data_IF_805023193627
#
_entry.id   IF_805023193627
#
_cell.length_a   1.000
_cell.length_b   1.000
_cell.length_c   1.000
_cell.angle_alpha   90.00
_cell.angle_beta   90.00
_cell.angle_gamma   90.00
#
_symmetry.space_group_name_H-M   'P 1'
#
loop_
_entity.id
_entity.type
_entity.pdbx_description
1 polymer ?
#
# COMPACT_ATOMS: atom_id res chain seq x y z
N UNK A 1 -24.80 20.50 18.73
CA UNK A 1 -24.27 18.87 18.99
C UNK A 1 -22.64 19.29 18.55
N UNK A 2 -21.85 18.46 19.24
CA UNK A 2 -20.57 18.22 18.99
C UNK A 2 -20.27 16.69 18.82
N UNK A 3 -19.76 16.04 17.60
CA UNK A 3 -19.78 14.54 17.30
C UNK A 3 -17.98 14.22 18.57
N UNK A 4 -18.83 13.03 19.65
CA UNK A 4 -17.64 13.05 20.76
C UNK A 4 -17.11 12.13 19.47
N UNK A 5 -15.53 12.35 19.07
CA UNK A 5 -14.53 11.15 18.30
C UNK A 5 -15.05 9.57 18.92
N UNK A 6 -15.55 8.42 18.42
CA UNK A 6 -15.58 7.20 18.72
C UNK A 6 -13.76 6.68 19.05
N UNK A 7 -13.59 6.01 20.03
CA UNK A 7 -12.08 5.74 20.67
C UNK A 7 -11.67 5.10 19.68
N UNK A 8 -9.98 5.16 19.41
CA UNK A 8 -9.97 4.30 18.28
C UNK A 8 -9.49 2.78 18.65
N UNK A 9 -9.67 1.94 17.97
CA UNK A 9 -9.80 0.53 18.30
C UNK A 9 -8.11 0.53 18.55
N UNK A 10 -7.93 -0.40 20.05
CA UNK A 10 -6.50 -0.92 20.21
C UNK A 10 -5.59 -1.51 19.06
N UNK A 11 -4.49 -1.33 18.13
CA UNK A 11 -3.92 -1.73 17.46
C UNK A 11 -3.48 -3.12 18.23
N UNK A 12 -3.97 -4.30 17.51
CA UNK A 12 -3.28 -5.35 17.92
C UNK A 12 -1.82 -5.83 17.23
N UNK A 13 -0.95 -6.97 17.78
CA UNK A 13 0.16 -6.82 17.94
C UNK A 13 0.51 -7.55 16.30
N UNK A 14 -0.40 -8.10 15.82
CA UNK A 14 -0.55 -8.94 14.80
C UNK A 14 -0.47 -7.78 13.43
N UNK A 15 -1.37 -6.89 13.67
CA UNK A 15 -1.68 -5.63 12.78
C UNK A 15 -0.23 -4.61 12.85
N UNK A 16 0.74 -4.50 13.99
CA UNK A 16 1.80 -3.99 13.77
C UNK A 16 2.91 -4.60 13.12
N UNK A 17 2.76 -6.14 13.19
CA UNK A 17 3.84 -6.66 12.91
C UNK A 17 3.49 -6.76 11.15
N UNK A 18 2.63 -7.37 10.50
CA UNK A 18 1.81 -7.16 9.35
C UNK A 18 2.19 -5.68 8.79
N UNK A 19 1.97 -4.66 9.33
CA UNK A 19 2.56 -3.32 9.04
C UNK A 19 3.91 -3.53 8.92
N UNK A 20 4.60 -3.64 9.67
CA UNK A 20 5.99 -3.82 9.88
C UNK A 20 6.99 -4.33 8.57
N UNK A 21 6.21 -5.28 8.35
CA UNK A 21 6.27 -6.11 7.16
C UNK A 21 6.15 -5.43 6.02
N UNK A 22 5.06 -4.81 5.38
CA UNK A 22 4.45 -4.22 4.70
C UNK A 22 5.58 -2.82 4.61
N UNK A 23 5.92 -2.18 5.47
CA UNK A 23 6.36 -0.55 4.90
C UNK A 23 7.39 -0.65 5.02
N UNK A 24 8.35 -1.87 4.69
CA UNK A 24 9.78 -2.22 3.56
C UNK A 24 9.51 -2.17 2.15
N UNK A 25 7.88 -2.36 1.64
CA UNK A 25 7.63 -2.81 0.44
C UNK A 25 6.50 -1.50 -0.33
N UNK A 26 5.83 -0.78 0.77
CA UNK A 26 4.98 -0.29 0.71
C UNK A 26 4.63 1.38 -0.46
N UNK A 27 4.56 1.24 -1.62
CA UNK A 27 4.86 2.17 -2.47
C UNK A 27 3.58 3.40 -2.41
N UNK A 28 3.67 4.03 -1.83
CA UNK A 28 2.45 5.19 -2.16
C UNK A 28 2.53 6.09 -3.45
N UNK A 29 1.46 5.50 -4.18
CA UNK A 29 1.74 6.22 -5.57
C UNK A 29 0.96 7.53 -5.76
N UNK A 30 -0.28 7.17 -5.23
CA UNK A 30 -1.35 8.40 -5.04
C UNK A 30 -2.28 8.80 -6.20
N UNK A 31 -1.93 9.89 -6.83
CA UNK A 31 -2.69 9.88 -8.25
C UNK A 31 -2.47 9.08 -9.59
N UNK A 32 -0.94 8.34 -9.79
CA UNK A 32 -0.55 7.58 -10.40
C UNK A 32 -0.78 5.98 -9.90
N UNK A 33 -1.66 5.44 -8.93
CA UNK A 33 -2.06 4.05 -8.82
C UNK A 33 -3.24 3.61 -10.02
N UNK A 34 -3.90 4.70 -10.75
CA UNK A 34 -4.45 3.75 -12.04
C UNK A 34 -3.27 3.60 -13.17
N UNK A 35 -2.59 4.74 -13.33
CA UNK A 35 -1.33 4.55 -13.94
C UNK A 35 -0.68 3.17 -14.02
N UNK A 36 -0.47 3.16 -12.87
CA UNK A 36 0.63 1.94 -12.04
C UNK A 36 -0.36 0.47 -12.14
N UNK A 37 -1.60 0.45 -12.00
CA UNK A 37 -2.79 -0.74 -12.49
C UNK A 37 -2.65 -1.18 -14.04
N UNK A 38 -2.84 -0.24 -14.52
CA UNK A 38 -2.53 -0.22 -16.20
C UNK A 38 -1.36 -0.76 -16.39
N UNK A 39 -0.05 -0.44 -15.85
CA UNK A 39 1.02 -0.75 -16.12
C UNK A 39 1.37 -2.67 -15.75
N UNK A 40 0.89 -2.94 -14.34
CA UNK A 40 0.46 -4.07 -13.98
C UNK A 40 0.08 -4.90 -14.93
N UNK A 41 -1.31 -4.72 -15.73
CA UNK A 41 -1.46 -5.46 -16.20
C UNK A 41 -1.10 -5.38 -17.90
N UNK A 42 -0.62 -4.64 -18.54
CA UNK A 42 -0.06 -4.46 -19.47
C UNK A 42 0.98 -5.04 -19.50
N UNK A 43 1.75 -5.35 -18.67
CA UNK A 43 3.34 -6.34 -18.66
C UNK A 43 2.91 -7.48 -17.47
N UNK A 44 2.10 -7.53 -17.26
CA UNK A 44 1.38 -8.86 -16.78
C UNK A 44 2.59 -9.17 -15.52
N UNK A 45 2.62 -8.43 -14.77
CA UNK A 45 3.63 -7.67 -13.63
C UNK A 45 2.17 -9.05 -12.11
N UNK A 46 3.16 -9.74 -11.96
CA UNK A 46 2.66 -10.83 -10.89
C UNK A 46 2.33 -9.58 -9.51
N UNK A 47 3.54 -9.03 -8.70
CA UNK A 47 3.54 -8.28 -7.62
C UNK A 47 4.17 -6.79 -7.81
N UNK A 48 3.10 -5.81 -7.34
CA UNK A 48 3.61 -4.09 -7.33
C UNK A 48 4.96 -4.01 -6.83
N UNK A 49 6.01 -4.60 -6.52
CA UNK A 49 7.36 -4.83 -6.28
C UNK A 49 7.59 -5.36 -7.70
N UNK A 50 7.86 -6.07 -8.53
CA UNK A 50 8.15 -6.19 -9.75
C UNK A 50 7.87 -5.08 -10.76
N UNK A 51 6.57 -4.32 -10.50
CA UNK A 51 6.42 -2.80 -11.28
C UNK A 51 7.14 -1.90 -10.83
N UNK A 52 7.52 -2.16 -9.33
CA UNK A 52 8.33 -0.62 -8.84
C UNK A 52 10.22 -1.19 -9.38
N UNK A 53 10.25 -2.16 -9.47
CA UNK A 53 11.58 -2.54 -10.07
C UNK A 53 12.22 -3.04 -11.71
N UNK A 54 10.96 -2.43 -12.01
CA UNK A 54 11.18 -2.21 -13.80
C UNK A 54 10.86 -0.66 -14.04
N UNK A 55 10.43 0.40 -12.90
CA UNK A 55 10.52 1.33 -13.28
C UNK A 55 11.64 2.38 -12.34
N UNK A 56 12.54 1.50 -11.48
CA UNK A 56 13.59 2.07 -10.87
C UNK A 56 14.93 1.46 -12.19
N UNK A 57 15.07 0.55 -12.73
CA UNK A 57 15.79 0.10 -13.93
C UNK A 57 15.85 1.06 -14.60
#
# INVERSE_FOLDING_TARGET
MYKVPKPKRPRYESEVRRDKVRNKTRICIGDAFDRWRRLKTEKNFKTDANVANFLLD
#
